data_IF_490566839591
#
_entry.id   IF_490566839591
#
_cell.length_a   1.000
_cell.length_b   1.000
_cell.length_c   1.000
_cell.angle_alpha   90.00
_cell.angle_beta   90.00
_cell.angle_gamma   90.00
#
_symmetry.space_group_name_H-M   'P 1'
#
loop_
_entity.id
_entity.type
_entity.pdbx_description
1 polymer ?
#
# COMPACT_ATOMS: atom_id res chain seq x y z
N UNK A 1 8.13 -8.01 12.75
CA UNK A 1 7.04 -7.76 11.78
C UNK A 1 5.80 -6.59 11.88
N UNK A 2 5.56 -6.36 10.94
CA UNK A 2 4.44 -4.98 10.57
C UNK A 2 3.33 -5.47 9.63
N UNK A 3 2.34 -5.71 9.62
CA UNK A 3 1.30 -5.65 8.45
C UNK A 3 0.28 -4.18 8.41
N UNK A 4 0.68 -3.84 7.27
CA UNK A 4 0.25 -2.16 7.00
C UNK A 4 -0.90 -2.29 5.67
N UNK A 5 -2.23 -1.74 6.76
CA UNK A 5 -3.23 -1.57 5.09
C UNK A 5 -3.26 -0.47 4.76
N UNK A 6 -3.38 0.19 3.92
CA UNK A 6 -3.49 1.60 3.22
C UNK A 6 -4.87 1.38 2.27
N UNK A 7 -6.20 1.60 2.83
CA UNK A 7 -7.48 2.05 2.42
C UNK A 7 -7.60 2.89 1.15
N UNK A 8 -7.83 3.06 0.16
CA UNK A 8 -7.93 4.06 -0.86
C UNK A 8 -9.41 3.98 -1.19
N UNK A 9 -9.78 5.13 -2.00
CA UNK A 9 -11.03 5.33 -2.48
C UNK A 9 -10.40 6.70 -3.92
N UNK A 10 -11.08 5.50 -5.28
CA UNK A 10 -10.44 6.26 -6.61
C UNK A 10 -11.50 6.37 -7.69
N UNK A 11 -11.71 7.25 -8.20
CA UNK A 11 -13.12 7.40 -9.14
C UNK A 11 -12.38 6.89 -11.18
N UNK A 12 -11.04 6.46 -10.29
CA UNK A 12 -10.12 5.55 -11.99
C UNK A 12 -10.84 4.73 -11.68
N UNK A 13 -11.02 3.86 -13.23
CA UNK A 13 -11.32 2.62 -13.71
C UNK A 13 -10.55 1.56 -13.19
N UNK A 14 -10.91 0.39 -12.60
CA UNK A 14 -9.67 -0.24 -12.46
C UNK A 14 -8.54 -0.72 -13.33
N UNK A 15 -9.12 -0.83 -14.73
CA UNK A 15 -7.37 -1.11 -15.16
C UNK A 15 -6.99 -0.03 -15.28
N UNK A 16 -7.09 1.31 -14.79
CA UNK A 16 -6.20 2.31 -15.18
C UNK A 16 -5.52 2.53 -13.51
N UNK A 17 -5.94 2.48 -12.88
CA UNK A 17 -5.61 2.32 -11.26
C UNK A 17 -4.29 1.22 -11.90
N UNK A 18 -4.90 -0.47 -11.75
CA UNK A 18 -3.92 -1.29 -12.61
C UNK A 18 -2.73 -0.77 -12.67
N UNK A 19 -2.76 -0.39 -13.87
CA UNK A 19 -1.92 0.40 -14.84
C UNK A 19 -1.06 1.37 -14.10
N UNK A 20 -1.38 2.45 -13.43
CA UNK A 20 -0.19 3.16 -11.87
C UNK A 20 0.29 2.52 -11.45
N UNK A 21 -0.60 1.29 -11.12
CA UNK A 21 -0.11 0.42 -9.62
C UNK A 21 1.20 -0.13 -10.52
N UNK A 22 1.19 -0.55 -11.69
CA UNK A 22 2.11 -1.30 -12.14
C UNK A 22 3.36 -1.22 -12.42
N UNK A 23 3.24 0.39 -13.51
CA UNK A 23 4.51 1.45 -13.47
C UNK A 23 5.18 1.99 -12.39
N UNK A 24 4.46 1.52 -11.19
CA UNK A 24 5.11 2.11 -9.90
C UNK A 24 5.99 1.06 -9.20
N UNK A 25 5.67 -0.59 -10.08
CA UNK A 25 6.28 -1.40 -8.94
C UNK A 25 7.71 -1.66 -8.76
N UNK A 26 8.53 -0.73 -9.90
CA UNK A 26 10.39 -0.84 -9.25
C UNK A 26 10.22 0.12 -8.18
N UNK A 27 10.20 1.10 -7.90
CA UNK A 27 10.12 1.79 -7.23
C UNK A 27 9.90 1.08 -5.28
N UNK A 28 8.37 0.50 -5.31
CA UNK A 28 7.85 -0.24 -4.41
C UNK A 28 9.03 -1.21 -4.25
N UNK A 29 9.10 -2.27 -5.46
CA UNK A 29 10.57 -3.21 -4.84
C UNK A 29 11.47 -2.39 -4.66
N UNK A 30 11.98 -1.22 -4.72
CA UNK A 30 13.40 -1.11 -3.97
C UNK A 30 13.36 -0.67 -3.01
N UNK A 31 12.48 -0.95 -1.93
CA UNK A 31 12.21 -0.49 -0.48
C UNK A 31 12.68 -1.68 0.46
N UNK A 32 13.72 -0.87 0.99
CA UNK A 32 14.32 -1.68 2.02
C UNK A 32 13.29 -2.01 3.25
N UNK A 33 13.61 -3.37 3.65
CA UNK A 33 12.31 -4.10 4.27
C UNK A 33 11.17 -4.25 3.85
N UNK A 34 10.72 -3.63 2.60
CA UNK A 34 9.26 -4.25 2.66
C UNK A 34 9.26 -5.74 1.88
N UNK A 35 8.58 -6.46 2.77
CA UNK A 35 8.82 -8.08 2.34
C UNK A 35 7.44 -8.65 1.30
N UNK A 36 6.58 -8.37 1.46
CA UNK A 36 5.20 -8.21 0.43
C UNK A 36 4.44 -6.99 0.55
N UNK A 37 3.88 -7.34 -0.71
CA UNK A 37 2.85 -6.13 -0.96
C UNK A 37 1.90 -6.98 -1.62
N UNK A 38 0.32 -6.85 -1.39
CA UNK A 38 -0.53 -7.16 -1.97
C UNK A 38 -1.39 -5.78 -2.50
N UNK A 39 -1.88 -6.01 -3.76
CA UNK A 39 -2.78 -4.84 -4.36
C UNK A 39 -4.18 -6.10 -4.20
N UNK A 40 -5.15 -4.78 -3.79
CA UNK A 40 -6.63 -6.07 -3.10
C UNK A 40 -7.49 -4.40 -3.95
N UNK A 41 -8.65 -5.22 -4.10
CA UNK A 41 -9.95 -4.08 -3.99
C UNK A 41 -11.28 -4.87 -3.69
N UNK A 42 -12.15 -4.31 -2.58
CA UNK A 42 -13.48 -4.39 -2.21
C UNK A 42 -14.31 -4.57 -2.77
N UNK A 43 -15.19 -5.03 -2.55
CA UNK A 43 -16.63 -5.30 -3.26
C UNK A 43 -17.44 -4.25 -3.07
N UNK A 44 -17.11 -3.20 -2.61
CA UNK A 44 -17.50 -1.66 -3.65
C UNK A 44 -16.89 -1.05 -4.13
N UNK A 45 -17.73 -0.72 -5.31
CA UNK A 45 -16.70 0.17 -6.64
C UNK A 45 -16.09 1.47 -6.05
N UNK A 46 -14.86 0.99 -6.58
CA UNK A 46 -13.46 2.80 -6.13
C UNK A 46 -13.46 2.38 -5.01
N UNK A 47 -13.06 1.14 -3.95
CA UNK A 47 -12.50 0.99 -2.89
C UNK A 47 -11.77 -0.11 -2.93
N UNK A 48 -10.42 0.32 -2.38
CA UNK A 48 -9.43 -0.34 -2.96
C UNK A 48 -8.04 -0.52 -1.82
N UNK A 49 -7.61 -1.64 -1.40
CA UNK A 49 -6.20 -1.44 -0.52
C UNK A 49 -4.95 -2.02 -0.78
N UNK A 50 -3.88 -1.45 -0.20
CA UNK A 50 -2.55 -1.98 -0.59
C UNK A 50 -2.23 -2.87 0.93
N UNK A 51 -2.02 -3.58 1.23
CA UNK A 51 -1.55 -4.74 2.05
C UNK A 51 -0.07 -4.72 2.23
N UNK A 52 0.74 -4.10 2.94
CA UNK A 52 2.23 -4.52 2.93
C UNK A 52 2.88 -5.52 4.04
N UNK A 53 3.58 -5.87 4.12
CA UNK A 53 3.81 -7.21 5.14
C UNK A 53 6.01 -6.42 5.12
N UNK A 54 6.26 -5.76 6.71
CA UNK A 54 7.44 -5.10 6.94
C UNK A 54 8.13 -5.92 7.61
N UNK A 55 9.45 -5.94 7.98
CA UNK A 55 10.25 -6.35 8.45
C UNK A 55 10.71 -5.68 10.11
N UNK A 56 10.15 -4.68 9.89
CA UNK A 56 10.74 -3.71 11.31
C UNK A 56 9.60 -2.63 11.27
N UNK A 57 9.68 -2.16 12.28
CA UNK A 57 8.92 -0.66 12.92
C UNK A 57 9.73 0.50 11.76
N UNK A 58 11.11 0.51 12.11
CA UNK A 58 11.69 1.38 11.26
C UNK A 58 12.08 1.29 9.77
N UNK A 59 11.31 0.39 9.05
CA UNK A 59 11.53 0.13 7.91
C UNK A 59 9.75 0.83 7.46
N UNK A 60 8.66 0.78 8.44
CA UNK A 60 7.66 1.30 8.10
C UNK A 60 7.36 2.71 8.06
N UNK A 61 8.41 3.19 9.38
CA UNK A 61 8.29 4.58 9.37
C UNK A 61 9.09 4.78 8.34
N UNK A 62 10.57 4.53 8.02
CA UNK A 62 11.01 4.97 6.66
C UNK A 62 9.81 5.46 5.46
N UNK A 63 9.12 4.43 5.30
CA UNK A 63 8.02 4.44 4.16
C UNK A 63 7.37 5.52 4.23
N UNK A 64 6.75 5.46 5.60
CA UNK A 64 5.37 6.52 5.95
C UNK A 64 6.10 7.91 5.61
N UNK A 65 7.27 8.06 5.97
CA UNK A 65 8.07 9.25 5.68
C UNK A 65 8.57 9.99 4.47
N UNK A 66 8.15 8.91 3.38
CA UNK A 66 8.91 8.92 2.19
C UNK A 66 8.11 9.78 1.02
N UNK A 67 8.87 10.52 0.36
CA UNK A 67 7.88 11.02 -1.02
C UNK A 67 7.31 9.68 -1.82
N UNK A 68 7.74 8.76 -1.42
CA UNK A 68 6.97 7.83 -2.39
C UNK A 68 5.29 7.97 -1.99
N UNK A 69 5.54 7.30 -0.53
CA UNK A 69 4.22 7.72 0.31
C UNK A 69 3.47 8.44 0.10
N UNK A 70 3.91 9.73 -0.18
CA UNK A 70 3.15 10.86 -0.15
C UNK A 70 2.45 11.59 -1.34
N UNK A 71 3.30 10.33 -2.09
CA UNK A 71 2.75 10.87 -4.05
C UNK A 71 1.46 9.67 -3.96
N UNK A 72 1.07 8.68 -3.10
CA UNK A 72 0.08 7.80 -3.51
C UNK A 72 -1.27 8.30 -3.36
N UNK A 73 -1.89 9.60 -2.74
CA UNK A 73 -2.99 10.46 -3.29
C UNK A 73 -2.86 11.11 -4.62
N UNK A 74 -2.11 11.30 -4.98
CA UNK A 74 -2.27 11.94 -6.31
C UNK A 74 -1.99 11.07 -6.73
N UNK A 75 -1.05 9.64 -6.91
CA UNK A 75 -0.91 9.05 -8.40
C UNK A 75 -2.39 8.07 -8.56
N UNK A 76 -2.90 8.10 -7.83
CA UNK A 76 -4.17 6.97 -8.30
C UNK A 76 -5.63 7.91 -7.53
N UNK A 77 -5.53 9.79 -8.08
CA UNK A 77 -6.33 10.20 -7.72
C UNK A 77 -7.47 10.33 -6.68
N UNK A 78 -7.10 10.35 -5.50
CA UNK A 78 -7.73 9.91 -4.39
C UNK A 78 -8.71 10.67 -4.36
N UNK A 79 -10.00 10.63 -4.08
CA UNK A 79 -11.29 11.06 -3.82
C UNK A 79 -11.36 11.85 -1.88
N UNK A 80 -10.42 11.47 -1.45
CA UNK A 80 -10.26 11.38 0.07
C UNK A 80 -9.05 11.11 0.42
N UNK A 81 -8.78 11.50 1.78
CA UNK A 81 -7.40 11.00 2.54
C UNK A 81 -7.71 9.56 2.42
N UNK A 82 -6.43 8.54 2.44
CA UNK A 82 -6.21 7.28 2.72
C UNK A 82 -6.13 7.03 4.28
N UNK A 83 -6.80 5.84 4.40
CA UNK A 83 -7.19 5.37 5.68
C UNK A 83 -5.64 4.27 6.16
N UNK A 84 -5.60 4.95 6.71
CA UNK A 84 -3.76 3.68 7.04
C UNK A 84 -3.84 3.30 8.60
N UNK A 85 -4.05 1.44 8.56
CA UNK A 85 -4.00 0.81 9.94
C UNK A 85 -2.74 0.05 9.75
N UNK A 86 -2.68 -0.38 10.82
CA UNK A 86 -1.24 -0.64 11.26
C UNK A 86 -1.53 -1.79 12.46
N UNK A 87 -1.08 -2.92 11.91
CA UNK A 87 -0.85 -4.58 13.43
C UNK A 87 0.33 -4.75 13.23
N UNK A 88 0.61 -5.39 14.82
CA UNK A 88 2.03 -5.97 15.04
C UNK A 88 1.57 -7.51 14.62
N UNK A 89 2.46 -7.81 13.58
CA UNK A 89 2.26 -9.53 13.54
C UNK A 89 3.09 -10.32 14.39
N UNK A 90 2.02 -11.15 14.98
CA UNK A 90 2.41 -12.24 16.71
C UNK A 90 3.46 -13.10 15.98
N UNK A 91 2.77 -14.17 15.06
CA UNK A 91 3.49 -14.90 14.07
C UNK A 91 2.93 -15.50 12.96
N UNK A 92 3.57 -15.92 11.75
CA UNK A 92 3.01 -16.44 10.97
C UNK A 92 3.06 -17.85 11.10
N UNK A 93 1.32 -18.67 10.89
CA UNK A 93 1.55 -19.80 10.78
C UNK A 93 2.21 -20.54 9.41
N UNK A 94 2.65 -20.02 8.64
CA UNK A 94 3.78 -20.85 7.44
C UNK A 94 4.78 -19.42 7.15
N UNK A 95 5.57 -20.13 6.68
CA UNK A 95 6.54 -19.29 5.76
C UNK A 95 6.49 -18.66 4.53
#
# INVERSE_FOLDING_TARGET
MILQIIKLKSNLPEEELLKRAKEREPQFKAIPGLMQKYYTKSDQKGAYAGIYVWDSQESFQSFRDSDLAKSIPEAYELIEAPNIETLDILFQLRK
#
